data_IF_200681205924
#
_entry.id   IF_200681205924
#
_cell.length_a   1.000
_cell.length_b   1.000
_cell.length_c   1.000
_cell.angle_alpha   90.00
_cell.angle_beta   90.00
_cell.angle_gamma   90.00
#
_symmetry.space_group_name_H-M   'P 1'
#
loop_
_entity.id
_entity.type
_entity.pdbx_description
1 polymer ?
#
# COMPACT_ATOMS: atom_id res chain seq x y z
N UNK A 1 -30.95 3.56 -32.02
CA UNK A 1 -30.83 2.90 -30.92
C UNK A 1 -31.31 3.59 -30.02
N UNK A 2 -31.98 3.06 -29.10
CA UNK A 2 -32.92 4.05 -27.63
C UNK A 2 -31.60 4.21 -26.80
N UNK A 3 -31.76 5.56 -26.57
CA UNK A 3 -30.70 6.43 -25.64
C UNK A 3 -31.33 5.44 -24.36
N UNK A 4 -30.12 5.24 -24.14
CA UNK A 4 -30.53 4.76 -22.07
C UNK A 4 -30.29 6.00 -21.42
N UNK A 5 -31.55 5.96 -20.88
CA UNK A 5 -31.93 7.09 -19.80
C UNK A 5 -30.64 7.15 -18.82
N UNK A 6 -29.40 7.99 -18.56
CA UNK A 6 -28.44 7.58 -17.27
C UNK A 6 -29.11 8.14 -16.37
N UNK A 7 -29.19 7.91 -14.99
CA UNK A 7 -29.21 8.42 -14.00
C UNK A 7 -28.15 10.01 -14.04
N UNK A 8 -28.66 11.08 -13.81
CA UNK A 8 -27.65 12.24 -13.63
C UNK A 8 -26.65 11.86 -12.57
N UNK A 9 -25.48 12.68 -13.01
CA UNK A 9 -24.22 12.57 -11.97
C UNK A 9 -24.80 13.35 -10.42
N UNK A 10 -24.41 12.50 -9.23
CA UNK A 10 -24.15 12.91 -8.12
C UNK A 10 -22.79 14.29 -8.20
N UNK A 11 -23.34 14.82 -7.24
CA UNK A 11 -22.84 16.48 -7.09
C UNK A 11 -21.15 15.88 -6.92
N UNK A 12 -20.50 15.13 -6.39
CA UNK A 12 -18.53 14.93 -5.90
C UNK A 12 -18.95 13.85 -7.27
N UNK A 13 -19.46 13.51 -7.95
CA UNK A 13 -19.05 12.55 -9.28
C UNK A 13 -18.70 13.76 -10.81
N UNK A 14 -19.66 15.22 -10.55
CA UNK A 14 -19.84 16.20 -11.44
C UNK A 14 -18.41 16.70 -10.96
N UNK A 15 -17.87 17.06 -9.66
CA UNK A 15 -16.63 17.84 -9.12
C UNK A 15 -15.22 16.92 -9.60
N UNK A 16 -15.46 15.60 -9.60
CA UNK A 16 -14.34 15.09 -9.47
C UNK A 16 -14.14 15.14 -11.29
N UNK A 17 -14.97 15.03 -12.07
CA UNK A 17 -14.96 14.75 -13.36
C UNK A 17 -14.64 16.35 -13.41
N UNK A 18 -14.42 17.66 -13.45
CA UNK A 18 -14.51 18.61 -13.40
C UNK A 18 -13.02 18.54 -13.28
N UNK A 19 -12.69 18.39 -12.10
CA UNK A 19 -11.10 18.40 -11.68
C UNK A 19 -9.95 17.49 -12.76
N UNK A 20 -10.75 16.18 -12.99
CA UNK A 20 -10.36 15.57 -13.84
C UNK A 20 -9.77 16.16 -15.39
N UNK A 21 -10.97 16.77 -16.03
CA UNK A 21 -10.47 17.39 -17.56
C UNK A 21 -9.78 18.76 -16.82
N UNK A 22 -9.99 19.45 -16.00
CA UNK A 22 -8.81 20.22 -15.89
C UNK A 22 -7.66 19.63 -15.91
N UNK A 23 -7.24 18.84 -15.03
CA UNK A 23 -5.89 18.18 -15.16
C UNK A 23 -5.53 17.85 -16.62
N UNK A 24 -6.15 17.18 -17.14
CA UNK A 24 -6.19 16.71 -18.46
C UNK A 24 -5.89 17.74 -19.23
N UNK A 25 -6.24 18.38 -19.71
CA UNK A 25 -5.96 19.96 -19.70
C UNK A 25 -5.36 20.83 -20.25
N UNK A 26 -4.63 20.73 -18.61
CA UNK A 26 -3.47 21.33 -17.96
C UNK A 26 -2.31 20.23 -18.53
N UNK A 27 -2.51 19.86 -19.35
CA UNK A 27 -1.28 18.32 -19.79
C UNK A 27 -0.66 17.05 -19.13
N UNK A 28 -1.31 16.76 -17.95
CA UNK A 28 -1.05 15.76 -17.02
C UNK A 28 -1.45 14.98 -17.89
N UNK A 29 -0.61 13.72 -17.51
CA UNK A 29 -1.32 12.52 -17.81
C UNK A 29 -1.69 11.73 -16.67
N UNK A 30 -1.19 11.67 -15.54
CA UNK A 30 -1.84 10.37 -14.69
C UNK A 30 -2.34 11.51 -13.46
N UNK A 31 -3.37 11.06 -12.89
CA UNK A 31 -4.68 11.79 -11.95
C UNK A 31 -4.98 10.39 -11.01
N UNK A 32 -4.81 11.24 -10.00
CA UNK A 32 -5.43 10.11 -8.69
C UNK A 32 -6.67 10.93 -7.87
N UNK A 33 -8.10 9.97 -7.94
CA UNK A 33 -9.05 10.61 -7.46
C UNK A 33 -9.81 9.60 -6.04
N UNK A 34 -9.85 10.33 -5.16
CA UNK A 34 -10.23 9.26 -3.66
C UNK A 34 -11.66 9.97 -3.36
N UNK A 35 -12.24 8.58 -3.82
CA UNK A 35 -13.83 8.72 -3.12
C UNK A 35 -14.69 7.34 -2.84
N UNK A 36 -15.40 8.27 -1.34
CA UNK A 36 -15.79 7.21 -0.21
C UNK A 36 -16.03 5.86 -1.10
N UNK A 37 -16.72 4.53 -0.01
CA UNK A 37 -17.00 3.41 -0.43
C UNK A 37 -18.60 3.86 -0.96
N UNK A 38 -18.93 3.27 -1.73
CA UNK A 38 -20.65 3.39 -2.61
C UNK A 38 -21.27 5.10 -3.25
N UNK A 39 -19.57 6.37 -3.21
CA UNK A 39 -19.62 7.18 -4.12
C UNK A 39 -19.97 7.17 -5.58
N UNK A 40 -19.55 5.76 -6.63
CA UNK A 40 -20.03 5.77 -7.47
C UNK A 40 -18.79 5.64 -8.19
N UNK A 41 -17.03 5.43 -7.40
CA UNK A 41 -16.14 5.82 -8.53
C UNK A 41 -15.91 4.96 -10.08
N UNK A 42 -16.62 3.77 -10.24
CA UNK A 42 -16.85 2.97 -11.46
C UNK A 42 -17.63 4.39 -12.46
N UNK A 43 -18.32 4.38 -11.77
CA UNK A 43 -19.39 5.85 -12.95
C UNK A 43 -18.24 7.28 -13.11
N UNK A 44 -17.36 7.28 -12.04
CA UNK A 44 -16.61 8.58 -12.53
C UNK A 44 -15.05 7.61 -13.22
N UNK A 45 -14.47 7.06 -13.71
CA UNK A 45 -14.06 6.47 -14.39
C UNK A 45 -14.55 5.94 -15.66
N UNK A 46 -15.45 5.27 -15.75
CA UNK A 46 -16.66 5.23 -16.76
C UNK A 46 -16.67 6.57 -17.56
N UNK A 47 -17.31 7.27 -17.23
CA UNK A 47 -17.33 9.06 -17.75
C UNK A 47 -15.71 9.80 -18.25
N UNK A 48 -14.68 9.30 -17.32
CA UNK A 48 -13.23 10.06 -17.74
C UNK A 48 -13.50 9.65 -19.01
N UNK A 49 -13.67 7.57 -19.11
CA UNK A 49 -12.93 6.55 -20.35
C UNK A 49 -13.78 7.67 -21.80
N UNK A 50 -15.19 7.28 -21.76
CA UNK A 50 -16.32 8.30 -22.43
C UNK A 50 -15.77 9.60 -22.98
N UNK A 51 -15.17 10.48 -21.47
CA UNK A 51 -14.63 11.77 -22.50
C UNK A 51 -13.57 11.62 -23.36
N UNK A 52 -12.76 11.32 -22.71
CA UNK A 52 -11.46 10.91 -23.71
C UNK A 52 -11.51 10.16 -24.96
N UNK A 53 -12.35 8.94 -24.94
CA UNK A 53 -12.48 8.15 -26.37
C UNK A 53 -13.20 9.28 -27.26
N UNK A 54 -14.23 10.12 -26.56
CA UNK A 54 -15.26 10.95 -27.79
C UNK A 54 -14.31 12.20 -27.83
N UNK A 55 -13.57 12.66 -27.28
CA UNK A 55 -12.55 13.57 -27.56
C UNK A 55 -10.90 13.27 -28.86
N UNK A 56 -11.28 11.75 -28.91
CA UNK A 56 -9.80 11.15 -29.64
C UNK A 56 -8.62 11.80 -28.88
N UNK A 57 -8.82 11.57 -27.31
CA UNK A 57 -7.28 11.80 -27.08
C UNK A 57 -6.93 10.35 -26.22
N UNK A 58 -7.99 9.26 -26.29
CA UNK A 58 -7.30 8.12 -26.41
C UNK A 58 -8.05 7.30 -27.26
N UNK A 59 -7.51 6.18 -27.94
CA UNK A 59 -8.49 4.87 -28.87
C UNK A 59 -8.68 3.90 -28.30
N UNK A 60 -8.50 3.46 -26.77
CA UNK A 60 -9.06 2.90 -25.97
C UNK A 60 -9.06 2.83 -24.35
N UNK A 61 -9.46 2.65 -23.66
CA UNK A 61 -9.69 1.88 -22.25
C UNK A 61 -9.64 0.74 -21.78
N UNK A 62 -9.26 0.47 -20.61
CA UNK A 62 -8.69 -0.88 -19.86
C UNK A 62 -8.80 -0.06 -18.30
N UNK A 63 -9.37 -1.29 -17.61
CA UNK A 63 -9.29 -1.11 -16.49
C UNK A 63 -8.47 -2.40 -15.43
N UNK A 64 -7.90 -1.79 -14.57
CA UNK A 64 -7.37 -3.27 -14.05
C UNK A 64 -8.26 -3.18 -12.25
N UNK A 65 -8.67 -4.14 -11.95
CA UNK A 65 -9.17 -4.72 -10.90
C UNK A 65 -8.72 -5.60 -10.04
N UNK A 66 -8.98 -5.53 -8.48
CA UNK A 66 -7.78 -6.42 -7.71
C UNK A 66 -8.63 -7.77 -7.65
N UNK A 67 -9.94 -7.90 -8.39
CA UNK A 67 -10.53 -9.61 -8.57
C UNK A 67 -11.21 -9.55 -9.81
N UNK A 68 -11.36 -10.65 -9.91
CA UNK A 68 -12.55 -11.13 -11.28
C UNK A 68 -14.40 -10.48 -10.78
N UNK A 69 -14.79 -9.80 -9.46
CA UNK A 69 -15.71 -9.70 -8.88
C UNK A 69 -16.13 -8.28 -9.25
N UNK A 70 -14.98 -7.18 -9.42
CA UNK A 70 -14.59 -5.97 -9.65
C UNK A 70 -14.78 -5.87 -10.99
N UNK A 71 -13.39 -6.36 -11.75
CA UNK A 71 -14.12 -6.91 -13.12
C UNK A 71 -15.09 -7.13 -13.78
N UNK A 72 -16.13 -8.09 -13.27
CA UNK A 72 -17.19 -7.89 -13.86
C UNK A 72 -18.23 -7.19 -13.70
N UNK A 73 -17.96 -5.94 -12.54
CA UNK A 73 -18.84 -5.34 -12.37
C UNK A 73 -18.82 -3.91 -13.31
N UNK A 74 -17.73 -3.41 -13.55
CA UNK A 74 -16.96 -2.27 -14.91
C UNK A 74 -17.49 -3.03 -15.56
N UNK A 75 -17.43 -4.27 -16.43
CA UNK A 75 -17.72 -4.98 -17.70
C UNK A 75 -19.29 -4.78 -17.52
N UNK A 76 -20.12 -4.68 -16.67
CA UNK A 76 -21.39 -4.59 -16.67
C UNK A 76 -21.92 -3.12 -16.59
N UNK A 77 -21.13 -2.69 -16.13
CA UNK A 77 -21.64 -1.23 -16.13
C UNK A 77 -21.27 -0.26 -17.50
N UNK A 78 -20.14 -0.72 -17.72
CA UNK A 78 -19.43 -0.56 -19.24
C UNK A 78 -20.76 -0.66 -20.52
N UNK A 79 -20.71 -1.92 -20.22
CA UNK A 79 -21.95 -2.71 -21.37
C UNK A 79 -23.32 -1.80 -21.39
N UNK A 80 -23.50 -1.70 -20.10
CA UNK A 80 -25.65 -0.91 -19.85
C UNK A 80 -24.87 0.35 -20.18
N UNK A 81 -23.84 1.12 -20.28
CA UNK A 81 -24.00 2.74 -20.57
C UNK A 81 -23.02 2.69 -21.76
N UNK A 82 -22.90 1.54 -22.61
CA UNK A 82 -22.38 1.54 -23.64
C UNK A 82 -20.44 2.34 -24.13
N UNK A 83 -20.54 1.63 -23.23
CA UNK A 83 -18.82 2.39 -23.25
C UNK A 83 -17.93 1.17 -23.42
N UNK A 84 -17.36 1.77 -24.60
CA UNK A 84 -16.18 0.18 -25.03
C UNK A 84 -14.76 0.76 -24.29
N UNK A 85 -14.98 -0.68 -23.68
CA UNK A 85 -13.74 -0.66 -21.88
C UNK A 85 -13.54 -2.29 -22.01
N UNK A 86 -12.27 -2.46 -22.13
CA UNK A 86 -11.94 -3.61 -21.27
C UNK A 86 -11.82 -3.43 -20.58
N UNK A 87 -11.58 -5.09 -19.35
CA UNK A 87 -11.46 -4.85 -17.89
C UNK A 87 -10.90 -6.53 -17.89
N UNK A 88 -9.70 -5.82 -17.12
CA UNK A 88 -8.36 -7.10 -16.39
C UNK A 88 -8.31 -7.07 -14.91
N UNK A 89 -8.27 -8.32 -14.41
CA UNK A 89 -7.69 -8.53 -13.42
C UNK A 89 -5.98 -7.93 -12.63
N UNK A 90 -5.26 -7.19 -11.87
CA UNK A 90 -3.92 -6.86 -11.87
C UNK A 90 -2.98 -8.17 -11.56
N UNK A 91 -3.60 -9.71 -11.64
CA UNK A 91 -3.05 -10.91 -11.24
C UNK A 91 -2.87 -11.76 -12.74
N UNK A 92 -3.93 -11.40 -13.91
CA UNK A 92 -3.58 -11.58 -15.11
C UNK A 92 -2.95 -10.57 -16.16
N UNK A 93 -2.19 -9.32 -15.46
CA UNK A 93 -1.02 -8.55 -15.75
C UNK A 93 0.34 -9.51 -15.21
N UNK A 94 0.58 -9.10 -14.27
CA UNK A 94 1.11 -9.18 -13.45
C UNK A 94 2.16 -10.69 -12.80
N UNK A 95 1.18 -11.66 -13.59
CA UNK A 95 1.59 -13.42 -13.43
C UNK A 95 3.30 -13.54 -13.66
N UNK A 96 3.90 -13.76 -12.24
CA UNK A 96 5.43 -14.21 -13.04
C UNK A 96 5.91 -15.02 -13.45
N UNK A 97 6.86 -15.87 -14.20
CA UNK A 97 7.13 -17.04 -14.76
C UNK A 97 8.26 -17.85 -13.52
N UNK A 98 7.73 -18.60 -12.93
CA UNK A 98 7.97 -19.04 -11.19
C UNK A 98 9.61 -19.95 -12.14
N UNK A 99 10.00 -20.05 -12.91
CA UNK A 99 11.07 -20.67 -13.63
C UNK A 99 11.80 -19.73 -14.27
N UNK A 100 11.58 -17.93 -14.03
CA UNK A 100 12.32 -17.24 -14.75
C UNK A 100 13.80 -16.86 -14.00
N UNK A 101 14.77 -17.40 -14.28
CA UNK A 101 16.42 -17.68 -13.45
C UNK A 101 16.23 -15.99 -13.33
N UNK A 102 16.65 -16.25 -11.43
CA UNK A 102 17.46 -14.78 -10.73
C UNK A 102 18.96 -15.26 -11.50
N UNK A 103 19.54 -14.37 -12.66
CA UNK A 103 21.06 -14.83 -13.20
C UNK A 103 21.44 -14.24 -11.81
N UNK A 104 22.80 -15.41 -11.32
CA UNK A 104 23.71 -15.20 -10.17
C UNK A 104 24.30 -14.10 -10.21
N UNK A 105 24.52 -13.09 -11.12
CA UNK A 105 25.41 -11.34 -11.07
C UNK A 105 24.17 -10.43 -10.49
N UNK A 106 23.00 -10.83 -10.17
CA UNK A 106 22.13 -9.45 -9.30
C UNK A 106 21.97 -8.49 -10.50
N UNK A 107 21.70 -8.77 -11.59
CA UNK A 107 20.70 -7.92 -12.66
C UNK A 107 19.92 -7.59 -12.22
N UNK A 108 19.10 -6.78 -12.09
CA UNK A 108 17.69 -6.27 -11.46
C UNK A 108 17.12 -6.51 -13.15
N UNK A 109 16.66 -7.43 -13.71
CA UNK A 109 16.14 -7.40 -14.88
C UNK A 109 14.57 -7.04 -14.51
N UNK A 110 14.19 -5.82 -15.08
CA UNK A 110 12.84 -5.54 -15.22
C UNK A 110 11.55 -6.04 -14.59
N UNK A 111 11.71 -5.91 -13.57
CA UNK A 111 10.07 -6.64 -13.37
C UNK A 111 9.19 -7.11 -14.53
N UNK A 112 9.05 -6.32 -15.58
CA UNK A 112 8.37 -7.08 -16.75
C UNK A 112 9.29 -7.73 -17.69
N UNK A 113 9.77 -8.07 -17.69
CA UNK A 113 11.00 -9.28 -18.27
C UNK A 113 10.81 -10.48 -17.48
N UNK A 114 10.26 -10.83 -16.43
CA UNK A 114 9.80 -12.01 -15.37
C UNK A 114 8.55 -12.56 -15.33
N UNK A 115 7.25 -11.32 -16.38
CA UNK A 115 6.28 -11.87 -16.63
C UNK A 115 6.35 -13.39 -16.98
N UNK A 116 5.19 -14.10 -16.69
CA UNK A 116 4.70 -15.10 -17.29
C UNK A 116 4.50 -15.12 -18.74
N UNK A 117 4.00 -15.35 -19.98
CA UNK A 117 4.01 -15.77 -21.26
C UNK A 117 2.66 -15.06 -21.63
N UNK A 118 1.36 -14.99 -20.53
CA UNK A 118 0.04 -14.85 -20.72
C UNK A 118 0.13 -13.47 -19.70
N UNK A 119 0.95 -13.02 -19.32
CA UNK A 119 1.48 -11.24 -18.63
C UNK A 119 1.85 -10.61 -19.52
N UNK A 120 3.03 -11.24 -20.52
CA UNK A 120 3.55 -10.51 -21.62
C UNK A 120 2.64 -10.23 -22.61
N UNK A 121 1.92 -11.08 -23.11
CA UNK A 121 0.86 -10.99 -24.02
C UNK A 121 -0.14 -10.29 -23.55
N UNK A 122 -0.33 -9.86 -22.28
CA UNK A 122 -1.77 -8.30 -21.95
C UNK A 122 -0.13 -7.26 -22.04
N UNK A 123 1.05 -7.19 -21.86
CA UNK A 123 1.71 -6.51 -21.97
C UNK A 123 1.60 -5.81 -23.65
N UNK A 124 2.10 -6.67 -24.32
CA UNK A 124 2.22 -6.56 -26.14
C UNK A 124 0.80 -5.97 -26.41
N UNK A 125 -0.47 -6.15 -25.75
CA UNK A 125 -1.59 -5.68 -26.38
C UNK A 125 -2.02 -4.45 -25.78
N UNK A 126 -1.64 -3.82 -24.33
CA UNK A 126 -1.52 -2.89 -24.41
C UNK A 126 -0.19 -1.49 -24.68
N UNK A 127 0.62 -1.99 -25.60
CA UNK A 127 1.83 -1.52 -26.35
C UNK A 127 1.21 -1.04 -27.37
N UNK A 128 0.67 -2.03 -28.21
CA UNK A 128 -0.45 -2.23 -29.63
C UNK A 128 -1.84 -1.16 -29.64
N UNK A 129 -2.01 -1.16 -28.51
CA UNK A 129 -3.24 0.05 -28.05
C UNK A 129 -3.63 1.15 -28.85
N UNK A 130 -1.59 1.54 -28.83
CA UNK A 130 -2.04 3.19 -29.22
C UNK A 130 -1.80 4.21 -28.02
N UNK A 131 -2.67 5.40 -27.96
CA UNK A 131 -2.74 6.47 -27.18
C UNK A 131 -3.98 5.51 -25.92
N UNK A 132 -3.88 4.96 -24.94
CA UNK A 132 -4.90 4.71 -24.20
C UNK A 132 -5.19 5.32 -22.47
N UNK A 133 -6.27 4.93 -22.16
CA UNK A 133 -6.83 5.21 -20.81
C UNK A 133 -6.81 3.94 -20.11
N UNK A 134 -5.82 3.96 -18.84
CA UNK A 134 -5.31 3.27 -17.59
C UNK A 134 -6.17 3.66 -16.44
N UNK A 135 -7.20 2.73 -16.08
CA UNK A 135 -7.44 2.90 -14.64
C UNK A 135 -7.39 1.58 -13.95
N UNK A 136 -7.35 2.39 -12.77
CA UNK A 136 -6.28 1.47 -11.71
C UNK A 136 -7.95 1.24 -10.79
N UNK A 137 -8.58 0.29 -10.45
CA UNK A 137 -9.30 0.51 -9.22
C UNK A 137 -8.95 -0.42 -8.13
N UNK A 138 -9.53 0.50 -7.04
CA UNK A 138 -8.52 0.35 -5.54
C UNK A 138 -7.19 0.21 -5.87
N UNK A 139 -6.48 0.96 -6.47
CA UNK A 139 -5.18 1.41 -6.81
C UNK A 139 -4.02 1.90 -5.42
N UNK A 140 -4.73 2.22 -4.19
CA UNK A 140 -4.08 1.65 -2.94
C UNK A 140 -3.58 0.08 -2.43
N UNK A 141 -3.88 -1.09 -3.35
CA UNK A 141 -3.61 -1.97 -3.15
C UNK A 141 -1.90 -1.99 -3.84
N UNK A 142 -1.95 -1.39 -4.72
CA UNK A 142 -0.79 -1.48 -5.92
C UNK A 142 0.67 -0.87 -5.17
N UNK A 143 0.56 -0.49 -3.73
CA UNK A 143 1.70 0.44 -3.02
C UNK A 143 2.56 -0.90 -2.29
N UNK A 144 1.45 -1.73 -1.81
CA UNK A 144 2.54 -2.85 -1.40
C UNK A 144 2.86 -4.13 -2.55
N UNK A 145 2.65 -4.05 -3.54
CA UNK A 145 3.26 -5.07 -4.32
C UNK A 145 3.26 -5.40 -5.75
N UNK A 146 2.27 -4.50 -6.06
CA UNK A 146 2.30 -4.03 -7.70
C UNK A 146 3.04 -3.04 -8.31
N UNK A 147 3.34 -2.15 -7.44
CA UNK A 147 3.65 -1.04 -7.72
C UNK A 147 4.97 -0.59 -8.60
N UNK A 148 5.59 -1.00 -8.17
CA UNK A 148 6.97 -1.48 -9.11
C UNK A 148 7.01 -2.03 -10.50
N UNK A 149 6.63 -2.91 -10.68
CA UNK A 149 5.89 -3.05 -12.09
C UNK A 149 5.35 -2.16 -12.32
N UNK A 150 3.99 -1.86 -12.47
CA UNK A 150 3.21 -1.21 -12.91
C UNK A 150 4.12 0.06 -13.79
N UNK A 151 4.88 0.44 -12.58
CA UNK A 151 5.61 1.70 -12.88
C UNK A 151 6.75 1.82 -13.89
N UNK A 152 7.55 0.10 -14.21
CA UNK A 152 7.98 -0.37 -15.09
C UNK A 152 7.36 -0.24 -16.59
N UNK A 153 6.24 -0.70 -16.37
CA UNK A 153 5.30 -0.96 -17.38
C UNK A 153 4.64 0.69 -18.21
N UNK A 154 4.86 1.44 -17.21
CA UNK A 154 3.91 2.83 -17.89
C UNK A 154 5.45 3.63 -18.39
N UNK A 155 6.53 2.82 -17.91
CA UNK A 155 7.56 3.38 -18.53
C UNK A 155 7.66 3.13 -20.04
N UNK A 156 6.67 1.78 -20.48
CA UNK A 156 7.08 1.14 -21.87
C UNK A 156 6.02 1.85 -22.15
N UNK A 157 5.10 2.39 -21.97
CA UNK A 157 3.66 2.88 -22.29
C UNK A 157 3.38 4.46 -22.33
N UNK A 158 4.32 5.21 -22.80
CA UNK A 158 4.88 6.49 -22.58
C UNK A 158 3.43 7.47 -22.64
N UNK A 159 2.60 7.12 -23.79
CA UNK A 159 1.01 7.77 -24.18
C UNK A 159 0.51 7.00 -23.67
N UNK A 160 0.09 6.51 -22.62
CA UNK A 160 -0.55 5.92 -21.81
C UNK A 160 -0.93 7.03 -20.81
N UNK A 161 -2.47 7.33 -20.45
CA UNK A 161 -3.22 8.42 -19.68
C UNK A 161 -3.79 7.38 -18.33
N UNK A 162 -2.86 8.12 -17.07
CA UNK A 162 -3.50 6.81 -16.22
C UNK A 162 -4.91 7.70 -14.75
N UNK A 163 -5.31 6.77 -14.43
CA UNK A 163 -6.52 7.07 -13.36
C UNK A 163 -6.56 6.27 -12.50
N UNK A 164 -6.28 6.38 -11.04
CA UNK A 164 -6.20 6.37 -10.17
C UNK A 164 -7.26 6.11 -9.33
N UNK A 165 -7.91 5.00 -8.74
CA UNK A 165 -9.06 4.97 -7.99
C UNK A 165 -9.42 4.16 -7.03
N UNK A 166 -9.71 5.33 -5.56
CA UNK A 166 -9.47 4.55 -4.56
C UNK A 166 -10.39 4.89 -3.59
N UNK A 167 -11.11 3.94 -2.83
CA UNK A 167 -11.92 4.56 -1.46
C UNK A 167 -10.93 5.34 -0.16
N UNK A 168 -9.91 4.30 -0.32
CA UNK A 168 -8.76 4.22 0.93
C UNK A 168 -7.29 4.06 0.87
N UNK A 169 -7.27 6.21 0.81
CA UNK A 169 -6.15 6.73 0.91
C UNK A 169 -5.42 5.98 2.18
N UNK A 170 -3.75 5.50 1.20
CA UNK A 170 -2.91 4.99 3.06
C UNK A 170 -2.66 6.09 3.87
N UNK A 171 -3.08 6.32 5.07
CA UNK A 171 -3.27 6.90 6.08
C UNK A 171 -1.53 7.88 6.15
N UNK A 172 -0.79 7.10 5.67
CA UNK A 172 0.89 7.59 6.38
C UNK A 172 1.48 6.53 5.32
N UNK A 173 2.20 7.18 4.23
CA UNK A 173 2.98 6.52 3.16
C UNK A 173 4.89 6.52 3.84
N UNK A 174 5.33 5.38 3.56
CA UNK A 174 7.11 5.57 3.13
C UNK A 174 7.37 6.34 2.04
N UNK A 175 8.45 7.36 2.44
CA UNK A 175 9.10 7.61 1.67
C UNK A 175 8.94 6.88 -0.17
N UNK A 176 9.52 5.67 0.22
CA UNK A 176 9.11 4.75 -1.36
C UNK A 176 7.70 4.83 -1.95
N UNK A 177 6.69 4.40 -1.20
CA UNK A 177 5.58 4.76 -0.91
C UNK A 177 4.84 5.93 -1.84
N UNK A 178 5.49 7.22 -1.30
CA UNK A 178 5.15 8.32 -1.66
C UNK A 178 5.95 8.80 -3.13
N UNK A 179 6.74 8.48 -3.17
CA UNK A 179 7.78 8.51 -4.44
C UNK A 179 6.96 7.79 -5.53
N UNK A 180 6.44 6.59 -5.23
CA UNK A 180 5.36 5.35 -5.94
C UNK A 180 4.43 6.12 -6.57
N UNK A 181 3.78 6.60 -5.62
CA UNK A 181 2.32 7.17 -5.44
C UNK A 181 2.54 8.57 -7.26
N UNK A 182 3.69 9.13 -6.24
CA UNK A 182 4.09 10.58 -7.49
C UNK A 182 3.95 10.06 -8.71
N UNK A 183 4.88 8.80 -8.81
CA UNK A 183 5.22 8.26 -10.46
C UNK A 183 3.93 7.43 -11.15
N UNK A 184 3.29 7.14 -10.49
CA UNK A 184 2.20 6.59 -10.85
C UNK A 184 1.10 7.16 -11.10
N UNK A 185 0.74 8.43 -10.23
CA UNK A 185 -0.59 9.47 -10.86
C UNK A 185 -0.66 10.41 -10.42
N UNK A 186 1.22 10.74 -10.60
CA UNK A 186 1.07 12.36 -10.17
C UNK A 186 0.55 13.33 -9.31
N UNK A 187 0.01 12.87 -8.48
CA UNK A 187 -0.49 13.48 -6.88
C UNK A 187 -2.45 13.51 -6.91
N UNK A 188 -3.09 13.65 -6.05
CA UNK A 188 -4.12 13.49 -5.50
C UNK A 188 -4.58 14.94 -6.36
N UNK A 189 -5.60 14.41 -7.47
CA UNK A 189 -6.49 15.75 -8.24
C UNK A 189 -7.69 16.15 -7.71
N UNK A 190 -8.76 14.95 -7.32
CA UNK A 190 -9.74 15.31 -6.40
C UNK A 190 -9.55 13.78 -5.25
N UNK A 191 -10.27 14.91 -3.93
CA UNK A 191 -10.79 13.84 -2.99
C UNK A 191 -12.14 14.53 -2.18
N UNK A 192 -13.18 13.54 -1.77
CA UNK A 192 -14.32 13.31 -1.20
C UNK A 192 -14.23 12.55 0.42
N UNK A 193 -14.57 13.38 1.04
CA UNK A 193 -14.73 12.80 1.95
C UNK A 193 -16.44 11.94 2.44
N UNK A 194 -16.54 11.52 3.14
CA UNK A 194 -17.51 10.81 4.04
C UNK A 194 -18.87 11.63 4.31
N UNK A 195 -18.08 12.36 5.08
CA UNK A 195 -19.11 13.14 5.83
C UNK A 195 -19.29 14.62 5.02
N UNK A 196 -18.85 14.97 3.93
CA UNK A 196 -19.16 15.76 2.68
C UNK A 196 -20.07 15.33 1.45
N UNK A 197 -20.45 14.08 0.79
CA UNK A 197 -20.81 13.16 0.41
C UNK A 197 -22.12 13.19 1.29
N UNK A 198 -22.01 12.30 1.95
CA UNK A 198 -23.70 12.25 3.44
C UNK A 198 -24.62 13.88 3.23
N UNK A 199 -23.54 14.83 3.48
CA UNK A 199 -24.23 15.88 3.87
C UNK A 199 -24.72 16.86 2.28
N UNK A 200 -24.27 16.15 1.24
CA UNK A 200 -24.65 16.32 -0.40
C UNK A 200 -26.05 15.35 -0.51
N UNK A 201 -26.31 14.57 0.68
CA UNK A 201 -27.45 13.40 0.62
C UNK A 201 -26.76 12.61 -0.48
N UNK A 202 -26.27 11.89 -0.42
CA UNK A 202 -25.71 11.29 -2.06
C UNK A 202 -25.17 9.48 -1.19
N UNK A 203 -24.53 9.43 0.10
CA UNK A 203 -24.19 8.49 0.81
C UNK A 203 -25.18 8.52 2.09
N UNK A 204 -26.26 7.31 2.69
CA UNK A 204 -26.50 7.11 3.87
C UNK A 204 -25.53 8.01 5.09
N UNK A 205 -26.47 8.64 6.07
CA UNK A 205 -25.45 8.98 7.14
C UNK A 205 -25.77 7.69 7.72
N UNK A 206 -24.49 7.87 8.93
CA UNK A 206 -23.53 6.50 9.68
C UNK A 206 -23.73 6.89 11.14
N UNK A 207 -23.97 6.40 11.93
CA UNK A 207 -23.26 6.50 13.47
C UNK A 207 -22.85 5.44 13.71
N UNK A 208 -21.48 5.86 14.35
CA UNK A 208 -21.04 4.66 15.40
C UNK A 208 -21.30 4.38 16.67
N UNK A 209 -21.66 3.19 16.65
CA UNK A 209 -22.08 2.46 17.70
C UNK A 209 -21.33 1.61 18.67
N UNK A 210 -20.83 2.25 19.73
CA UNK A 210 -20.43 1.31 21.01
C UNK A 210 -21.25 0.23 21.81
N UNK A 211 -21.00 -0.79 21.55
CA UNK A 211 -21.47 -1.99 22.47
C UNK A 211 -20.58 -1.68 23.62
N UNK A 212 -20.73 -1.79 24.66
CA UNK A 212 -20.39 -2.42 26.07
C UNK A 212 -20.21 -4.03 26.77
N UNK A 213 -19.55 -4.75 26.34
CA UNK A 213 -20.65 -5.85 27.09
C UNK A 213 -19.16 -6.63 28.37
N UNK A 214 -19.52 -7.04 28.61
CA UNK A 214 -18.90 -7.97 29.95
C UNK A 214 -18.08 -9.07 29.01
N UNK A 215 -17.12 -9.57 29.25
CA UNK A 215 -16.43 -10.47 28.36
C UNK A 215 -16.38 -11.92 29.46
N UNK A 216 -17.12 -12.84 29.03
CA UNK A 216 -17.46 -13.98 29.64
C UNK A 216 -15.99 -14.08 30.10
N UNK A 217 -16.27 -15.56 31.00
CA UNK A 217 -15.30 -15.76 31.80
C UNK A 217 -14.16 -16.38 31.56
N UNK A 218 -14.57 -17.12 29.78
CA UNK A 218 -13.39 -17.95 29.17
C UNK A 218 -12.58 -16.48 28.70
N UNK A 219 -13.61 -16.12 27.85
CA UNK A 219 -12.46 -14.91 27.18
C UNK A 219 -11.72 -13.71 28.26
N UNK A 220 -12.05 -13.59 29.36
CA UNK A 220 -11.15 -12.70 30.48
C UNK A 220 -10.21 -13.80 30.54
N UNK A 221 -10.63 -15.09 31.08
CA UNK A 221 -9.29 -16.02 31.34
C UNK A 221 -8.36 -16.33 30.09
N UNK A 222 -8.84 -15.51 28.78
CA UNK A 222 -7.87 -15.96 27.53
C UNK A 222 -7.15 -14.49 27.46
N UNK A 223 -7.37 -14.02 27.92
CA UNK A 223 -7.37 -12.58 27.78
C UNK A 223 -6.16 -12.08 28.91
N UNK A 224 -6.58 -12.71 30.14
CA UNK A 224 -5.65 -12.33 31.33
C UNK A 224 -4.20 -13.35 31.14
N UNK A 225 -4.64 -14.39 30.45
CA UNK A 225 -3.15 -15.43 30.29
C UNK A 225 -2.47 -15.06 29.35
N UNK A 226 -3.22 -14.27 28.17
CA UNK A 226 -1.88 -13.54 26.95
C UNK A 226 -1.72 -12.49 27.57
N UNK A 227 -2.17 -11.99 28.72
CA UNK A 227 -1.45 -10.38 29.03
C UNK A 227 -0.29 -10.91 30.05
N UNK A 228 -0.30 -12.19 30.73
CA UNK A 228 0.70 -12.88 31.57
C UNK A 228 1.83 -13.42 30.22
N UNK A 229 1.34 -14.54 29.30
CA UNK A 229 2.50 -14.91 28.65
C UNK A 229 3.17 -13.62 27.87
N UNK A 230 2.69 -12.28 27.50
CA UNK A 230 3.56 -11.31 27.14
C UNK A 230 4.28 -11.02 27.84
N UNK A 231 3.81 -10.53 29.28
CA UNK A 231 5.05 -9.82 30.25
C UNK A 231 6.23 -11.08 30.38
N UNK A 232 5.66 -12.27 30.38
CA UNK A 232 6.57 -13.47 30.61
C UNK A 232 7.79 -13.46 29.39
N UNK A 233 7.05 -13.32 28.53
CA UNK A 233 7.93 -12.83 27.25
C UNK A 233 9.08 -11.99 27.04
N UNK A 234 8.53 -10.69 27.56
CA UNK A 234 9.29 -9.60 27.41
C UNK A 234 10.19 -9.48 28.95
N UNK A 235 9.64 -9.96 29.82
CA UNK A 235 10.95 -10.36 31.26
C UNK A 235 12.39 -11.40 30.33
N UNK A 236 11.91 -12.20 29.97
CA UNK A 236 13.14 -13.24 29.28
C UNK A 236 13.82 -12.60 28.37
N UNK A 237 13.16 -11.69 27.23
CA UNK A 237 13.66 -11.06 26.40
C UNK A 237 14.91 -9.93 27.19
N UNK A 238 14.39 -9.51 28.33
CA UNK A 238 15.01 -8.42 28.72
C UNK A 238 16.09 -9.14 29.58
N UNK A 239 16.17 -10.48 29.65
CA UNK A 239 17.45 -11.34 30.15
C UNK A 239 18.50 -11.05 29.81
N UNK A 240 19.80 -11.02 30.47
CA UNK A 240 21.08 -11.17 29.44
C UNK A 240 21.47 -12.35 29.28
N UNK A 241 20.77 -13.39 29.33
CA UNK A 241 21.40 -14.87 29.78
C UNK A 241 20.40 -15.69 28.22
N UNK A 242 19.74 -14.65 28.13
CA UNK A 242 18.81 -15.05 27.12
C UNK A 242 19.44 -14.99 25.23
N UNK A 243 19.67 -16.45 24.99
CA UNK A 243 20.75 -15.98 23.62
C UNK A 243 22.13 -15.90 23.75
N UNK A 244 22.88 -16.52 22.38
CA UNK A 244 24.34 -16.08 22.24
C UNK A 244 24.57 -14.52 22.70
N UNK A 245 23.88 -13.84 22.25
CA UNK A 245 23.92 -12.38 21.68
C UNK A 245 22.29 -11.90 22.49
N UNK A 246 22.48 -11.46 23.70
CA UNK A 246 20.86 -11.20 23.85
C UNK A 246 20.32 -10.07 23.83
N UNK A 247 18.82 -10.25 23.31
CA UNK A 247 17.95 -9.26 22.38
C UNK A 247 18.50 -7.51 22.53
N UNK A 248 18.33 -7.49 24.11
CA UNK A 248 18.96 -5.91 24.19
C UNK A 248 20.05 -5.14 23.74
N UNK A 249 21.06 -6.50 23.76
CA UNK A 249 22.25 -6.18 23.74
C UNK A 249 22.15 -6.20 22.13
N UNK A 250 21.75 -6.92 21.31
CA UNK A 250 21.30 -7.09 20.03
C UNK A 250 20.82 -5.52 19.78
N UNK A 251 19.69 -5.14 19.72
CA UNK A 251 19.36 -3.71 20.11
C UNK A 251 19.81 -3.08 20.05
N UNK A 252 20.97 -2.80 21.25
CA UNK A 252 22.15 -1.45 21.30
C UNK A 252 23.19 -1.81 19.59
N UNK A 253 23.52 -2.93 20.16
CA UNK A 253 24.45 -2.82 18.66
C UNK A 253 23.90 -2.34 17.39
N UNK A 254 22.33 -2.75 17.13
CA UNK A 254 21.74 -2.61 15.93
C UNK A 254 21.92 -1.16 15.63
N UNK A 255 20.91 -0.48 16.73
CA UNK A 255 20.60 1.13 16.97
C UNK A 255 21.15 2.07 16.92
N UNK A 256 21.51 1.73 18.45
CA UNK A 256 22.55 2.65 19.56
C UNK A 256 23.96 2.93 18.87
N UNK A 257 24.89 1.51 19.31
CA UNK A 257 26.25 2.21 18.55
C UNK A 257 26.24 1.70 17.00
N UNK A 258 25.14 1.01 16.61
CA UNK A 258 25.48 1.17 15.06
C UNK A 258 26.53 0.46 14.62
N UNK A 259 26.74 -0.52 15.14
CA UNK A 259 28.89 -1.46 14.73
C UNK A 259 28.59 -2.30 13.90
N UNK A 260 28.28 -2.15 12.97
CA UNK A 260 27.65 -3.05 11.85
C UNK A 260 29.05 -2.68 10.36
N UNK A 261 30.39 -3.40 10.57
CA UNK A 261 31.32 -3.04 9.83
C UNK A 261 30.82 -2.62 8.35
N UNK A 262 31.23 -1.45 8.70
CA UNK A 262 31.86 -0.47 7.24
C UNK A 262 31.40 0.68 7.15
N UNK A 263 30.21 1.01 7.05
CA UNK A 263 29.77 2.25 6.93
C UNK A 263 28.38 3.34 8.12
N UNK A 264 28.93 3.98 8.92
CA UNK A 264 28.20 4.59 9.96
C UNK A 264 27.27 5.30 9.17
N UNK A 265 26.02 4.84 9.55
CA UNK A 265 24.27 5.26 8.71
C UNK A 265 23.77 5.51 9.82
N UNK A 266 23.64 6.85 8.92
CA UNK A 266 22.74 8.12 10.25
C UNK A 266 21.42 7.44 10.33
N UNK A 267 21.38 7.96 11.57
CA UNK A 267 20.09 7.76 12.60
C UNK A 267 18.69 8.20 10.60
N UNK A 268 18.96 9.34 10.61
CA UNK A 268 18.20 10.17 9.60
C UNK A 268 17.86 8.95 8.70
N UNK A 269 18.86 8.18 7.81
CA UNK A 269 18.95 7.08 6.79
C UNK A 269 18.06 6.19 7.21
N UNK A 270 18.48 5.48 8.91
CA UNK A 270 17.51 4.29 9.50
C UNK A 270 15.65 4.45 9.43
N UNK A 271 16.33 5.47 9.84
CA UNK A 271 14.60 6.17 10.34
C UNK A 271 13.81 5.71 8.83
N UNK A 272 14.47 6.68 7.52
CA UNK A 272 13.90 6.71 6.46
C UNK A 272 13.57 5.34 6.02
N UNK A 273 14.54 4.09 6.27
CA UNK A 273 14.80 2.79 5.74
C UNK A 273 13.68 1.94 6.11
N UNK A 274 13.71 1.89 7.61
CA UNK A 274 13.01 0.92 8.37
C UNK A 274 12.22 1.83 10.00
N UNK A 275 11.21 2.95 8.99
CA UNK A 275 10.59 3.56 10.34
C UNK A 275 9.72 3.11 11.61
N UNK A 276 9.14 1.88 11.26
CA UNK A 276 8.47 0.65 12.09
C UNK A 276 9.43 0.93 13.26
N UNK A 277 10.80 -0.03 13.36
CA UNK A 277 11.63 -0.32 14.00
C UNK A 277 12.33 0.56 14.52
N UNK A 278 12.84 1.79 14.30
CA UNK A 278 13.08 3.05 14.42
C UNK A 278 12.11 3.77 15.80
N UNK A 279 10.90 3.75 15.61
CA UNK A 279 9.86 4.27 16.33
C UNK A 279 9.65 3.07 17.49
N UNK A 280 10.13 2.07 17.16
CA UNK A 280 10.09 0.97 18.44
C UNK A 280 11.01 0.88 19.49
N UNK A 281 12.02 1.48 19.19
CA UNK A 281 13.52 1.84 19.64
C UNK A 281 13.14 2.87 20.33
N UNK A 282 12.71 3.67 19.67
CA UNK A 282 12.43 5.44 20.48
C UNK A 282 11.34 5.17 21.47
N UNK A 283 10.48 3.82 21.58
CA UNK A 283 9.56 3.72 22.54
C UNK A 283 10.15 3.37 23.75
N UNK A 284 11.35 1.96 23.22
CA UNK A 284 11.46 1.22 24.22
C UNK A 284 13.20 2.20 25.25
N UNK A 285 13.22 3.33 24.84
CA UNK A 285 14.04 4.26 25.19
C UNK A 285 12.92 5.38 26.37
N UNK A 286 12.02 5.37 26.11
CA UNK A 286 10.66 6.10 26.94
C UNK A 286 10.97 5.08 27.96
N UNK A 287 10.61 3.73 27.64
CA UNK A 287 10.35 2.47 28.77
C UNK A 287 12.02 2.17 29.58
N UNK A 288 12.84 3.02 29.25
CA UNK A 288 14.02 3.15 29.58
C UNK A 288 15.25 1.59 29.43
N UNK A 289 14.73 0.85 28.53
CA UNK A 289 14.99 -0.38 27.89
C UNK A 289 16.56 -0.38 27.20
N UNK A 290 15.95 0.86 26.70
CA UNK A 290 17.38 1.25 25.47
C UNK A 290 17.53 2.56 25.53
N UNK A 291 19.03 2.57 25.46
CA UNK A 291 20.16 4.10 25.15
C UNK A 291 19.46 4.70 23.85
N UNK A 292 19.48 6.04 24.32
CA UNK A 292 18.68 7.29 23.26
C UNK A 292 20.19 7.50 21.91
N UNK A 293 19.18 6.47 20.85
CA UNK A 293 20.19 6.60 19.59
C UNK A 293 20.72 8.12 19.60
N UNK A 294 22.10 7.69 18.96
CA UNK A 294 22.60 8.87 18.35
C UNK A 294 22.15 9.64 17.31
N UNK A 295 21.62 10.93 17.42
CA UNK A 295 20.97 11.84 16.30
C UNK A 295 19.61 11.14 16.47
N UNK A 296 19.22 10.60 16.99
CA UNK A 296 17.53 10.81 17.33
C UNK A 296 16.96 11.66 17.74
N UNK A 297 15.44 12.07 17.74
CA UNK A 297 14.72 12.90 18.33
C UNK A 297 13.28 12.52 18.58
N UNK A 298 13.13 11.80 19.86
CA UNK A 298 11.72 11.77 19.73
C UNK A 298 10.94 12.58 20.07
N UNK A 299 9.35 12.51 19.55
CA UNK A 299 8.27 13.22 19.51
C UNK A 299 7.25 12.70 20.62
N UNK A 300 6.30 13.32 20.51
CA UNK A 300 5.66 12.86 21.48
C UNK A 300 5.08 11.52 21.20
N UNK A 301 4.58 11.12 20.23
CA UNK A 301 4.22 9.70 19.54
C UNK A 301 5.09 8.63 20.30
N UNK A 302 6.19 9.14 20.64
CA UNK A 302 7.13 7.86 21.11
C UNK A 302 7.26 7.91 22.45
N UNK A 303 6.64 9.06 23.10
CA UNK A 303 6.61 9.19 24.85
C UNK A 303 4.90 8.14 25.69
N UNK A 304 5.14 6.90 24.90
CA UNK A 304 4.37 6.46 25.70
C UNK A 304 5.15 4.53 25.83
N UNK A 305 4.48 3.69 26.48
CA UNK A 305 5.23 2.49 26.56
C UNK A 305 4.86 1.10 25.22
N UNK A 306 6.11 0.86 25.06
CA UNK A 306 6.27 0.26 23.67
C UNK A 306 4.70 -1.11 23.90
N UNK A 307 3.95 -0.96 22.77
CA UNK A 307 2.98 -1.87 22.73
C UNK A 307 3.27 -3.23 22.37
N UNK A 308 2.61 -4.19 21.65
CA UNK A 308 2.69 -5.59 21.24
C UNK A 308 3.31 -5.54 19.69
N UNK A 309 2.61 -4.56 18.90
CA UNK A 309 3.67 -4.15 17.76
C UNK A 309 4.78 -3.98 17.59
N UNK A 310 5.19 -2.77 18.56
CA UNK A 310 6.69 -2.31 18.81
C UNK A 310 7.11 -3.87 19.00
N UNK A 311 6.95 -4.34 19.86
CA UNK A 311 8.28 -5.83 20.17
C UNK A 311 8.29 -6.65 19.04
N UNK A 312 6.86 -6.93 18.26
CA UNK A 312 7.07 -7.82 17.10
C UNK A 312 8.16 -6.95 16.36
N UNK A 313 8.10 -5.66 15.87
CA UNK A 313 8.86 -5.32 15.17
C UNK A 313 10.72 -5.85 15.37
N UNK A 314 10.69 -4.92 16.36
CA UNK A 314 12.20 -5.58 17.82
C UNK A 314 12.47 -6.88 17.66
N UNK A 315 11.65 -7.73 17.93
CA UNK A 315 11.91 -9.29 17.79
C UNK A 315 12.48 -9.56 16.60
N UNK A 316 11.37 -9.47 15.81
CA UNK A 316 11.39 -9.69 14.24
C UNK A 316 12.90 -9.30 13.36
N UNK A 317 13.42 -7.88 13.73
CA UNK A 317 14.81 -7.36 13.51
C UNK A 317 15.69 -8.71 14.18
N UNK A 318 15.60 -9.01 15.59
CA UNK A 318 16.55 -9.75 16.02
C UNK A 318 16.58 -11.25 15.52
N UNK A 319 15.66 -12.19 15.60
CA UNK A 319 14.91 -13.19 14.94
C UNK A 319 16.12 -13.10 13.24
N UNK A 320 15.56 -12.44 12.33
CA UNK A 320 15.98 -12.44 10.85
C UNK A 320 17.32 -11.86 11.08
N UNK A 321 17.65 -10.87 11.43
CA UNK A 321 19.10 -10.47 11.93
C UNK A 321 20.45 -11.40 12.28
N UNK A 322 19.82 -11.98 13.35
CA UNK A 322 20.89 -12.84 14.09
C UNK A 322 20.33 -13.99 14.58
N UNK A 323 19.11 -14.57 15.03
CA UNK A 323 18.63 -15.61 15.95
C UNK A 323 18.92 -16.87 14.36
N UNK A 324 18.12 -16.77 13.09
CA UNK A 324 18.01 -17.69 11.84
C UNK A 324 19.25 -17.62 11.45
N UNK A 325 20.51 -16.59 11.76
CA UNK A 325 22.27 -16.69 10.57
C UNK A 325 22.78 -17.06 12.25
N UNK A 326 22.51 -17.84 13.32
CA UNK A 326 23.37 -18.70 14.30
C UNK A 326 23.63 -19.83 14.17
N UNK A 327 24.32 -20.43 14.68
CA UNK A 327 24.41 -21.99 14.57
C UNK A 327 24.88 -22.15 16.13
N UNK A 328 24.60 -21.22 17.42
CA UNK A 328 24.96 -21.47 18.62
C UNK A 328 23.76 -22.27 19.23
N UNK A 329 24.19 -23.07 20.12
CA UNK A 329 22.97 -23.44 20.82
C UNK A 329 21.95 -22.68 22.01
N UNK A 330 22.32 -22.15 22.03
CA UNK A 330 21.63 -21.21 23.15
C UNK A 330 20.73 -20.05 22.17
N UNK A 331 20.85 -20.06 20.44
CA UNK A 331 20.29 -18.98 20.08
C UNK A 331 19.20 -19.93 19.32
N UNK A 332 19.32 -21.42 19.24
CA UNK A 332 18.27 -22.28 18.51
C UNK A 332 17.52 -22.71 19.99
N UNK A 333 18.00 -22.33 20.93
CA UNK A 333 16.56 -22.17 22.07
C UNK A 333 16.36 -21.45 22.09
N UNK A 334 16.40 -20.24 21.37
CA UNK A 334 15.43 -18.93 22.16
C UNK A 334 14.42 -18.87 20.92
N UNK A 335 14.71 -19.46 19.59
CA UNK A 335 14.03 -19.91 18.17
C UNK A 335 12.63 -20.70 18.62
#
# INVERSE_FOLDING_TARGET
MPTVERPPLRTHQRRALEALDEAWAGGRTRAWTVLPPGAGKTRVGLETAERLLAAGQVERAVVLGPNTAIVGQWEEQAADLGIAMTAWTYQSVAVFDPDAEVDEDGDERSPVARLHENGRARVEELRAAGPLLLVLDECHHLLEVWGRLLADLLEELPQAMVLGLTATPPAALTGDQAGLVDTLFGGTVFEATIPAVVREGDLAPFAELVWLVTPTPHERAWVDGSAVRFAELVTALADPSFGSVPFLTWLDRRLVTRDAGGAEVSWAALAAAEPVLTDAALRLHHADLLALPPGARPTEEHRRDPGADDWVALVGDWVTGHLLRSREPADLEAL
#
